data_IF_214075889582
#
_entry.id   IF_214075889582
#
_cell.length_a   1.000
_cell.length_b   1.000
_cell.length_c   1.000
_cell.angle_alpha   90.00
_cell.angle_beta   90.00
_cell.angle_gamma   90.00
#
_symmetry.space_group_name_H-M   'P 1'
#
loop_
_entity.id
_entity.type
_entity.pdbx_description
1 polymer ?
#
# COMPACT_ATOMS: atom_id res chain seq x y z
N UNK A 1 9.80 -16.57 2.92
CA UNK A 1 8.25 -17.42 2.49
C UNK A 1 7.58 -16.82 2.65
N UNK A 2 6.63 -16.26 1.87
CA UNK A 2 5.20 -15.13 1.86
C UNK A 2 4.50 -16.67 1.09
N UNK A 3 3.55 -17.07 2.35
CA UNK A 3 2.32 -17.64 2.26
C UNK A 3 1.01 -16.98 1.00
N UNK A 4 0.74 -16.60 0.38
CA UNK A 4 -0.30 -16.47 -0.31
C UNK A 4 -1.59 -17.42 0.08
N UNK A 5 -2.43 -16.63 0.66
CA UNK A 5 -3.33 -18.06 0.98
C UNK A 5 -4.82 -17.63 -0.13
N UNK A 6 -4.18 -18.69 -0.90
CA UNK A 6 -5.56 -19.11 -2.17
C UNK A 6 -6.95 -18.75 -1.88
N UNK A 7 -7.77 -18.18 -1.93
CA UNK A 7 -9.35 -17.79 -2.02
C UNK A 7 -10.02 -18.94 -2.06
N UNK A 8 -9.27 -19.91 -3.11
CA UNK A 8 -10.15 -20.72 -3.04
C UNK A 8 -10.61 -21.78 -2.11
N UNK A 9 -9.58 -21.96 -0.90
CA UNK A 9 -9.65 -22.61 0.08
C UNK A 9 -10.73 -21.82 1.40
N UNK A 10 -11.62 -21.07 1.12
CA UNK A 10 -13.00 -20.32 1.94
C UNK A 10 -13.80 -21.51 1.70
N UNK A 11 -14.16 -21.93 2.72
CA UNK A 11 -15.88 -23.13 2.90
C UNK A 11 -16.63 -22.59 2.29
N UNK A 12 -17.87 -23.12 1.67
CA UNK A 12 -18.60 -22.68 0.69
C UNK A 12 -19.71 -22.15 2.02
N UNK A 13 -19.57 -20.91 2.84
CA UNK A 13 -20.20 -20.34 3.94
C UNK A 13 -20.35 -18.75 3.60
N UNK A 14 -21.04 -18.46 2.49
CA UNK A 14 -21.27 -17.21 2.08
C UNK A 14 -22.86 -16.80 2.43
N UNK A 15 -22.84 -15.74 3.28
CA UNK A 15 -23.72 -15.22 3.99
C UNK A 15 -24.76 -14.54 3.16
N UNK A 16 -26.47 -14.85 3.31
CA UNK A 16 -27.23 -14.71 2.27
C UNK A 16 -27.38 -12.85 2.52
N UNK A 17 -26.61 -12.31 3.83
CA UNK A 17 -26.66 -11.20 4.10
C UNK A 17 -25.94 -10.41 2.54
N UNK A 18 -26.66 -9.07 1.74
CA UNK A 18 -26.08 -8.65 1.39
C UNK A 18 -24.68 -7.58 2.31
N UNK A 19 -23.77 -7.77 1.21
CA UNK A 19 -22.58 -7.09 2.16
C UNK A 19 -23.35 -5.41 2.15
N UNK A 20 -23.77 -5.44 3.47
CA UNK A 20 -23.66 -3.76 3.88
C UNK A 20 -22.90 -2.98 3.08
N UNK A 21 -23.69 -2.00 2.13
CA UNK A 21 -22.67 -1.13 1.28
C UNK A 21 -22.79 0.43 1.88
N UNK A 22 -22.36 0.09 3.36
CA UNK A 22 -21.95 1.48 3.57
C UNK A 22 -21.20 2.09 3.08
N UNK A 23 -21.73 3.48 3.13
CA UNK A 23 -20.75 4.56 2.15
C UNK A 23 -19.19 4.54 2.54
N UNK A 24 -18.65 3.94 1.28
CA UNK A 24 -16.73 4.40 1.77
C UNK A 24 -16.12 5.26 2.61
N UNK A 25 -15.72 5.40 3.52
CA UNK A 25 -14.95 6.30 4.19
C UNK A 25 -14.37 7.64 3.06
N UNK A 26 -14.50 8.63 3.67
CA UNK A 26 -13.75 9.61 2.80
C UNK A 26 -11.97 9.21 2.49
N UNK A 27 -11.77 9.59 1.53
CA UNK A 27 -9.73 9.19 1.60
C UNK A 27 -8.77 10.22 2.68
N UNK A 28 -9.74 11.53 3.05
CA UNK A 28 -8.94 11.80 4.70
C UNK A 28 -9.23 10.59 5.86
N UNK A 29 -10.41 10.25 5.62
CA UNK A 29 -10.60 9.38 6.86
C UNK A 29 -9.93 8.09 6.76
N UNK A 30 -9.86 7.86 4.94
CA UNK A 30 -8.89 6.84 5.13
C UNK A 30 -7.29 6.59 5.49
N UNK A 31 -7.13 8.20 5.29
CA UNK A 31 -5.30 8.43 5.11
C UNK A 31 -5.25 8.07 6.98
N UNK A 32 -5.90 8.90 7.74
CA UNK A 32 -6.14 9.05 9.30
C UNK A 32 -6.08 7.36 10.06
N UNK A 33 -7.21 6.87 9.10
CA UNK A 33 -7.27 5.53 10.23
C UNK A 33 -5.66 4.55 9.40
N UNK A 34 -5.30 4.21 8.44
CA UNK A 34 -4.06 3.91 7.68
C UNK A 34 -2.61 4.40 8.14
N UNK A 35 -2.64 5.56 8.93
CA UNK A 35 -1.67 5.80 9.68
C UNK A 35 -1.27 4.90 11.19
N UNK A 36 -2.48 3.87 11.24
CA UNK A 36 -1.87 2.73 12.39
C UNK A 36 -1.43 1.38 11.64
N UNK A 37 -2.22 0.90 9.97
CA UNK A 37 -1.01 -0.25 9.52
C UNK A 37 -0.77 0.62 8.16
N UNK A 38 0.04 0.40 7.24
CA UNK A 38 0.08 0.63 5.36
C UNK A 38 1.51 -0.76 5.62
N UNK A 39 0.86 -1.21 4.44
CA UNK A 39 2.41 -2.02 4.09
C UNK A 39 3.52 -1.27 2.92
N UNK A 40 4.57 -1.34 3.73
CA UNK A 40 5.89 -1.06 3.04
C UNK A 40 6.75 -1.87 2.02
N UNK A 41 6.34 -2.22 0.79
CA UNK A 41 7.74 -2.64 -0.14
C UNK A 41 8.66 -2.14 -0.41
N UNK A 42 9.77 -3.02 -0.41
CA UNK A 42 10.88 -2.38 -0.88
C UNK A 42 11.20 -3.11 -2.28
N UNK A 43 11.27 -1.60 -3.11
CA UNK A 43 11.78 -1.89 -4.50
C UNK A 43 13.01 -1.17 -4.72
N UNK A 44 13.75 -1.46 -6.13
CA UNK A 44 14.30 -0.55 -6.94
C UNK A 44 14.08 0.09 -7.79
N UNK A 45 12.59 0.12 -7.73
CA UNK A 45 11.91 0.97 -8.79
C UNK A 45 10.67 0.88 -8.22
N UNK A 46 10.01 2.08 -7.25
CA UNK A 46 8.81 2.52 -7.05
C UNK A 46 8.10 2.85 -8.37
N UNK A 47 7.74 3.46 -9.05
CA UNK A 47 7.42 4.14 -10.58
C UNK A 47 6.75 2.46 -11.56
N UNK A 48 7.50 1.81 -11.36
CA UNK A 48 7.19 0.92 -11.91
C UNK A 48 6.27 -0.07 -11.22
N UNK A 49 6.39 -0.32 -10.32
CA UNK A 49 5.40 -1.25 -8.85
C UNK A 49 4.33 0.01 -8.82
N UNK A 50 4.18 1.31 -8.64
CA UNK A 50 2.55 1.87 -8.58
C UNK A 50 1.89 1.98 -9.83
N UNK A 51 3.03 1.93 -11.33
CA UNK A 51 2.29 1.64 -12.77
C UNK A 51 1.05 0.33 -12.54
N UNK A 52 1.78 -0.59 -12.16
CA UNK A 52 1.42 -2.07 -11.84
C UNK A 52 0.19 -1.98 -11.16
N UNK A 53 0.01 -1.27 -10.27
CA UNK A 53 -0.77 -1.47 -8.78
C UNK A 53 -1.80 -0.67 -9.55
N UNK A 54 -1.35 0.50 -10.13
CA UNK A 54 -2.71 0.97 -10.49
C UNK A 54 -3.49 0.78 -11.99
N UNK A 55 -2.49 -0.47 -12.90
CA UNK A 55 -2.92 -0.95 -13.84
C UNK A 55 -4.24 -2.31 -13.31
N UNK A 56 -3.80 -2.65 -12.02
CA UNK A 56 -4.65 -3.88 -11.39
C UNK A 56 -5.61 -3.15 -10.60
N UNK A 57 -6.34 -2.49 -10.88
CA UNK A 57 -7.41 -1.18 -10.17
C UNK A 57 -7.32 -0.46 -8.57
N UNK A 58 -5.98 -0.82 -8.49
CA UNK A 58 -5.47 0.06 -7.21
C UNK A 58 -5.45 1.30 -7.36
N UNK A 59 -5.86 2.33 -6.63
CA UNK A 59 -6.44 3.82 -6.79
C UNK A 59 -4.65 4.41 -6.60
N UNK A 60 -4.57 5.40 -7.22
CA UNK A 60 -3.72 6.28 -6.52
C UNK A 60 -3.81 7.40 -5.22
N UNK A 61 -2.85 7.29 -4.30
CA UNK A 61 -2.69 8.32 -3.10
C UNK A 61 -1.77 9.12 -3.60
N UNK A 62 -0.70 8.76 -3.82
CA UNK A 62 0.79 9.96 -3.86
C UNK A 62 1.83 9.12 -5.26
N UNK A 63 1.82 10.10 -6.27
CA UNK A 63 2.58 9.47 -7.51
C UNK A 63 4.10 9.31 -6.93
N UNK A 64 4.91 8.09 -7.29
CA UNK A 64 6.16 8.38 -6.77
C UNK A 64 7.55 9.40 -6.74
N UNK A 65 7.66 9.95 -5.70
CA UNK A 65 8.57 10.97 -5.63
C UNK A 65 9.92 10.91 -4.68
N UNK A 66 10.65 11.64 -4.21
CA UNK A 66 11.71 11.85 -3.68
C UNK A 66 11.35 12.55 -2.45
N UNK A 67 11.43 11.59 -0.98
CA UNK A 67 10.78 12.60 -0.04
C UNK A 67 12.32 12.62 0.93
N UNK A 68 12.64 13.60 1.92
CA UNK A 68 12.96 13.65 2.98
C UNK A 68 12.92 13.01 4.28
N UNK A 69 13.39 12.03 5.02
CA UNK A 69 12.56 11.64 5.79
C UNK A 69 13.75 11.67 6.77
N UNK A 70 13.48 12.04 8.27
CA UNK A 70 14.73 12.10 9.35
C UNK A 70 14.61 10.76 9.89
N UNK A 71 15.58 10.05 10.07
CA UNK A 71 15.81 8.74 10.33
C UNK A 71 16.79 8.97 12.31
N UNK A 72 16.49 7.75 12.52
CA UNK A 72 17.15 8.09 14.02
C UNK A 72 18.88 8.17 13.77
N UNK A 73 19.52 7.72 12.56
CA UNK A 73 21.09 7.92 12.40
C UNK A 73 21.36 9.07 11.44
N UNK A 74 20.14 10.19 11.02
CA UNK A 74 20.53 11.08 10.14
C UNK A 74 19.09 10.94 9.12
N UNK A 75 19.11 12.63 8.12
CA UNK A 75 18.32 12.45 7.56
C UNK A 75 18.74 11.27 5.85
N UNK A 76 17.69 10.83 5.94
CA UNK A 76 17.60 9.88 4.38
C UNK A 76 17.06 10.11 3.29
N UNK A 77 17.21 10.23 2.01
CA UNK A 77 15.99 10.33 0.72
C UNK A 77 15.92 9.55 0.26
N UNK A 78 14.62 8.98 0.17
CA UNK A 78 13.68 7.77 -0.15
C UNK A 78 13.11 8.11 -1.86
N UNK A 79 13.41 7.37 -2.15
CA UNK A 79 11.69 7.69 -3.27
C UNK A 79 11.08 6.27 -3.06
N UNK A 80 9.61 7.28 -2.84
CA UNK A 80 8.44 6.35 -2.37
C UNK A 80 7.12 6.71 -3.41
N UNK A 81 6.26 5.86 -3.57
CA UNK A 81 4.60 5.89 -4.17
C UNK A 81 4.37 5.19 -3.63
N UNK A 82 2.56 5.58 -3.24
CA UNK A 82 1.59 5.07 -2.32
C UNK A 82 0.36 5.08 -3.44
N UNK A 83 -0.71 3.90 -2.79
CA UNK A 83 -1.67 3.41 -3.24
C UNK A 83 -2.60 2.96 -2.21
N UNK A 84 -3.89 3.11 -2.50
CA UNK A 84 -4.67 2.22 -2.06
C UNK A 84 -4.90 1.25 -3.02
N UNK A 85 -4.79 -0.17 -2.20
CA UNK A 85 -4.84 -1.34 -2.43
C UNK A 85 -6.74 -1.86 -3.07
N UNK A 86 -7.33 -2.76 -3.20
CA UNK A 86 -8.52 -2.93 -3.47
C UNK A 86 -9.76 -2.83 -2.81
N UNK A 87 -9.24 -3.19 -1.34
CA UNK A 87 -9.92 -2.79 -0.26
C UNK A 87 -9.78 -1.79 0.59
N UNK A 88 -8.92 -0.85 0.25
CA UNK A 88 -8.48 0.34 0.65
C UNK A 88 -7.11 0.67 1.79
N UNK A 89 -6.74 -0.83 1.88
CA UNK A 89 -5.18 -1.28 2.45
C UNK A 89 -4.48 0.47 1.59
N UNK A 90 -3.36 0.94 2.75
CA UNK A 90 -2.27 1.70 1.75
C UNK A 90 -1.46 1.03 2.01
N UNK A 91 -0.68 0.81 0.50
CA UNK A 91 0.56 0.22 0.21
C UNK A 91 1.94 1.63 -0.08
N UNK A 92 3.05 1.36 0.43
CA UNK A 92 3.52 1.78 0.36
C UNK A 92 5.16 1.51 -1.01
N UNK A 93 5.24 1.66 -2.11
CA UNK A 93 6.89 1.68 -2.48
C UNK A 93 7.73 2.09 -2.29
N UNK A 94 8.75 1.31 -1.77
CA UNK A 94 10.01 2.77 -1.17
C UNK A 94 11.42 1.89 -1.82
N UNK A 95 12.12 2.79 -2.26
CA UNK A 95 13.30 2.61 -2.37
C UNK A 95 14.12 3.54 -1.64
N UNK A 96 14.74 2.69 -1.00
CA UNK A 96 15.99 2.95 0.20
C UNK A 96 17.51 3.50 -0.34
N UNK A 97 18.34 4.49 -0.24
CA UNK A 97 19.65 3.99 -0.13
C UNK A 97 20.28 2.94 0.12
N UNK A 98 21.10 1.75 -0.70
CA UNK A 98 22.27 0.86 -0.01
C UNK A 98 22.73 1.50 0.88
N UNK A 99 22.84 1.02 2.72
CA UNK A 99 24.20 1.62 3.50
C UNK A 99 25.33 1.18 2.28
N UNK A 100 26.36 2.22 2.55
CA UNK A 100 27.87 2.04 2.15
C UNK A 100 28.34 0.95 2.71
N UNK A 101 28.62 -0.28 2.13
CA UNK A 101 29.48 -1.50 2.78
C UNK A 101 31.15 -0.85 3.44
#
# INVERSE_FOLDING_TARGET
MIELFDAVSTPPGGSAQPLDTDALPSDEERARSATLVHFAIRTEDPAALFQRAVAAGARALMEPAQVQAKGATGNMTLEVGFVYGLNGEVIEFIKRPTPKA
#
